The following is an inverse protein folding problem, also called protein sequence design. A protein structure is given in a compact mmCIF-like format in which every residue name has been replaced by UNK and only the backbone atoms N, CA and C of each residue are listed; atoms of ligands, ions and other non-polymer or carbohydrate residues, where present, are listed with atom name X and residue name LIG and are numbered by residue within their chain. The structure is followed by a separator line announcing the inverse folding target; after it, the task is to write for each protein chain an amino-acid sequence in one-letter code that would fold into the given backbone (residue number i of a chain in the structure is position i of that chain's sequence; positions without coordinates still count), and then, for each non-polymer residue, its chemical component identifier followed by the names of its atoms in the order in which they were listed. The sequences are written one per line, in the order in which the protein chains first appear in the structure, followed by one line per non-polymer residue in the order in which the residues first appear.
data_IF_291035196654
#
_entry.id   IF_291035196654
#
_cell.length_a   1.000
_cell.length_b   1.000
_cell.length_c   1.000
_cell.angle_alpha   90.00
_cell.angle_beta   90.00
_cell.angle_gamma   90.00
#
_symmetry.space_group_name_H-M   'P 1'
#
loop_
_entity.id
_entity.type
_entity.pdbx_description
1 polymer ?
#
# COMPACT_ATOMS: atom_id res chain seq x y z
N UNK A 1 -6.12 31.15 5.13
CA UNK A 1 -7.65 30.96 5.53
C UNK A 1 -7.96 31.34 7.25
N UNK A 2 -8.41 31.67 7.68
CA UNK A 2 -8.56 32.17 8.96
C UNK A 2 -9.62 31.04 10.13
N UNK A 3 -8.53 30.46 11.36
CA UNK A 3 -9.16 29.93 11.91
C UNK A 3 -9.83 30.58 12.99
N UNK A 4 -10.87 29.82 13.38
CA UNK A 4 -11.76 30.69 14.38
C UNK A 4 -11.74 30.04 15.65
N UNK A 5 -11.06 31.03 16.78
CA UNK A 5 -10.91 30.41 18.23
C UNK A 5 -12.56 30.44 18.61
N UNK A 6 -13.18 29.10 19.10
CA UNK A 6 -14.15 29.85 19.98
C UNK A 6 -13.68 29.63 21.22
N UNK A 7 -14.38 30.30 21.62
CA UNK A 7 -13.73 31.01 23.79
C UNK A 7 -15.38 31.12 24.01
N UNK A 8 -15.36 30.40 24.73
CA UNK A 8 -16.69 30.68 26.00
C UNK A 8 -16.47 30.89 27.06
N UNK A 9 -16.92 31.83 27.46
CA UNK A 9 -16.94 32.72 28.99
C UNK A 9 -18.19 31.86 29.24
N UNK A 10 -18.20 31.19 30.41
CA UNK A 10 -19.05 31.01 31.72
C UNK A 10 -18.40 31.98 32.83
N UNK A 11 -19.59 32.74 32.82
CA UNK A 11 -19.85 33.66 34.48
C UNK A 11 -21.09 33.27 34.71
N UNK A 12 -20.83 32.72 35.83
CA UNK A 12 -21.78 32.48 37.06
C UNK A 12 -21.97 33.26 37.61
N UNK A 13 -23.16 33.75 38.13
CA UNK A 13 -23.31 34.99 38.73
C UNK A 13 -24.35 34.14 39.58
N UNK A 14 -23.63 33.99 41.12
CA UNK A 14 -24.79 33.42 42.35
C UNK A 14 -25.35 34.67 42.62
N UNK A 15 -26.78 33.97 43.09
CA UNK A 15 -27.48 35.11 43.68
C UNK A 15 -28.11 34.05 44.57
N UNK A 16 -27.98 34.39 46.02
CA UNK A 16 -28.02 34.49 47.35
C UNK A 16 -29.29 34.76 47.52
N UNK A 17 -30.11 33.95 47.85
CA UNK A 17 -31.79 34.05 48.67
C UNK A 17 -31.97 32.58 49.31
N UNK A 18 -31.99 33.64 50.51
CA UNK A 18 -32.62 33.40 51.96
C UNK A 18 -34.43 33.08 51.62
N UNK A 19 -34.90 31.99 51.99
CA UNK A 19 -35.83 32.31 52.39
C UNK A 19 -36.25 30.19 53.43
N UNK A 20 -36.75 30.51 54.18
CA UNK A 20 -37.01 29.43 54.79
C UNK A 20 -38.74 29.11 54.44
N UNK A 21 -39.23 27.54 54.24
CA UNK A 21 -40.11 26.55 54.44
C UNK A 21 -39.81 25.52 53.57
N UNK A 22 -40.21 24.79 54.23
CA UNK A 22 -39.96 23.20 53.82
C UNK A 22 -41.02 22.61 52.71
N UNK A 23 -40.13 21.88 51.90
CA UNK A 23 -40.16 21.95 50.57
C UNK A 23 -40.19 20.24 50.44
N UNK A 24 -40.59 19.17 50.75
CA UNK A 24 -40.00 17.88 50.15
C UNK A 24 -39.51 18.25 49.10
N UNK A 25 -38.38 17.53 49.13
CA UNK A 25 -37.43 17.36 47.89
C UNK A 25 -37.93 15.76 47.11
N UNK A 26 -38.57 16.05 46.11
CA UNK A 26 -38.74 14.45 44.97
C UNK A 26 -37.42 15.00 44.93
N UNK A 27 -36.91 13.95 44.79
CA UNK A 27 -35.52 13.14 44.15
C UNK A 27 -36.13 13.03 42.12
N UNK A 28 -35.78 13.87 41.70
CA UNK A 28 -35.62 13.25 40.41
C UNK A 28 -34.24 13.02 39.99
N UNK A 29 -34.44 12.08 39.92
CA UNK A 29 -32.81 10.77 39.01
C UNK A 29 -33.39 11.13 37.64
N UNK A 30 -32.38 12.56 37.44
CA UNK A 30 -32.13 12.94 35.96
C UNK A 30 -30.81 11.96 35.68
N UNK A 31 -31.10 11.07 34.80
CA UNK A 31 -30.18 10.31 34.43
C UNK A 31 -29.21 11.14 33.48
N UNK A 32 -28.13 11.70 33.83
CA UNK A 32 -26.82 11.83 32.79
C UNK A 32 -26.63 10.79 32.15
N UNK A 33 -27.13 11.07 31.06
CA UNK A 33 -26.64 9.94 30.35
C UNK A 33 -25.47 10.85 29.95
N UNK A 34 -24.30 10.32 30.67
CA UNK A 34 -22.82 10.51 30.26
C UNK A 34 -22.66 9.91 28.61
N UNK A 35 -23.20 10.71 27.58
CA UNK A 35 -22.08 10.36 26.13
C UNK A 35 -20.75 10.04 26.32
N UNK A 36 -20.29 8.64 26.97
CA UNK A 36 -19.02 8.74 26.46
C UNK A 36 -18.59 7.97 25.18
N UNK A 37 -17.96 9.31 24.59
CA UNK A 37 -17.60 8.86 23.58
C UNK A 37 -16.79 8.01 23.12
N UNK A 38 -17.23 6.87 22.48
CA UNK A 38 -16.97 5.58 22.44
C UNK A 38 -15.87 5.88 21.58
N UNK A 39 -14.63 6.97 21.65
CA UNK A 39 -13.79 6.50 20.77
C UNK A 39 -12.58 5.89 21.90
N UNK A 40 -11.74 4.80 21.29
CA UNK A 40 -10.89 3.85 21.76
C UNK A 40 -9.46 5.14 22.58
N UNK A 41 -9.39 4.78 23.78
CA UNK A 41 -8.28 6.15 24.18
C UNK A 41 -7.12 5.91 23.30
N UNK A 42 -6.41 7.18 23.29
CA UNK A 42 -4.68 6.93 22.61
C UNK A 42 -3.89 6.06 22.97
N UNK A 43 -4.14 5.71 24.74
CA UNK A 43 -3.66 4.17 25.32
C UNK A 43 -4.29 2.99 24.97
N UNK A 44 -5.33 2.79 24.44
CA UNK A 44 -5.79 1.51 23.64
C UNK A 44 -4.73 1.21 22.32
N UNK A 45 -5.13 2.20 21.61
CA UNK A 45 -4.78 2.47 20.68
C UNK A 45 -2.85 1.98 20.42
N UNK A 46 -2.56 2.72 21.32
CA UNK A 46 -0.79 2.18 21.47
C UNK A 46 -0.78 1.26 21.75
N UNK A 47 -1.26 0.42 23.02
CA UNK A 47 -1.40 -0.54 23.20
C UNK A 47 -1.47 -1.92 22.49
N UNK A 48 -2.43 -1.51 21.75
CA UNK A 48 -3.07 -2.59 20.26
C UNK A 48 -1.54 -2.46 19.29
N UNK A 49 -1.30 -1.20 19.42
CA UNK A 49 0.21 -1.42 18.22
C UNK A 49 1.30 -2.15 19.08
N UNK A 50 1.56 -1.91 20.13
CA UNK A 50 2.68 -2.64 20.92
C UNK A 50 2.58 -4.27 20.77
N UNK A 51 1.70 -4.29 20.39
CA UNK A 51 1.14 -5.97 20.51
C UNK A 51 1.04 -6.77 19.24
N UNK A 52 0.82 -5.44 18.35
CA UNK A 52 1.29 -5.90 16.79
C UNK A 52 2.82 -5.74 16.81
N UNK A 53 3.85 -5.10 17.09
CA UNK A 53 5.08 -4.96 17.05
C UNK A 53 5.39 -6.57 17.75
N UNK A 54 5.02 -7.16 18.78
CA UNK A 54 5.36 -8.25 19.39
C UNK A 54 4.84 -9.00 18.64
N UNK A 55 4.03 -9.49 17.72
CA UNK A 55 3.31 -10.70 17.02
C UNK A 55 2.50 -10.92 18.20
N UNK A 56 1.83 -10.48 19.43
CA UNK A 56 0.98 -10.83 19.90
C UNK A 56 -0.92 -10.96 19.53
N UNK A 57 -1.16 -11.94 18.58
CA UNK A 57 -2.10 -12.13 18.11
C UNK A 57 -2.80 -12.26 18.74
N UNK A 58 -2.74 -13.09 20.09
CA UNK A 58 -4.32 -13.30 20.69
C UNK A 58 -4.52 -11.55 21.62
N UNK A 59 -3.58 -11.08 22.01
CA UNK A 59 -3.93 -9.60 22.48
C UNK A 59 -4.49 -8.17 21.61
N UNK A 60 -4.02 -9.01 20.04
CA UNK A 60 -4.55 -8.27 18.82
C UNK A 60 -6.08 -8.59 18.88
N UNK A 61 -6.40 -9.83 18.67
CA UNK A 61 -8.05 -10.47 19.12
C UNK A 61 -8.76 -9.26 20.05
N UNK A 62 -8.15 -8.99 21.59
CA UNK A 62 -8.70 -8.62 22.47
C UNK A 62 -8.98 -7.02 21.68
N UNK A 63 -8.26 -6.12 21.55
CA UNK A 63 -8.00 -5.27 21.06
C UNK A 63 -9.03 -5.07 19.87
N UNK A 64 -9.15 -5.76 18.69
CA UNK A 64 -9.99 -5.56 17.94
C UNK A 64 -11.47 -5.54 18.27
N UNK A 65 -11.80 -6.82 19.64
CA UNK A 65 -13.18 -6.59 20.16
C UNK A 65 -13.56 -5.47 21.02
N UNK A 66 -12.89 -4.79 21.25
CA UNK A 66 -12.67 -3.97 22.34
C UNK A 66 -12.87 -2.22 21.12
N UNK A 67 -12.25 -2.09 20.27
CA UNK A 67 -12.22 -1.39 19.45
C UNK A 67 -13.22 -1.24 18.32
N UNK A 68 -14.22 -2.49 17.85
CA UNK A 68 -14.89 -2.43 17.57
C UNK A 68 -15.48 -1.50 16.35
N UNK A 69 -16.39 -0.32 17.64
CA UNK A 69 -16.71 0.87 17.14
C UNK A 69 -15.77 2.02 17.38
N UNK A 70 -14.60 2.35 17.02
CA UNK A 70 -13.75 3.23 17.15
C UNK A 70 -13.50 3.59 15.75
N UNK A 71 -13.53 4.40 15.41
CA UNK A 71 -12.66 4.91 14.14
C UNK A 71 -11.37 4.13 13.50
N UNK A 72 -10.47 3.88 14.42
CA UNK A 72 -9.01 3.21 14.38
C UNK A 72 -9.33 1.66 14.78
N UNK A 73 -10.72 1.49 14.58
CA UNK A 73 -10.89 -0.54 15.24
C UNK A 73 -10.50 -1.45 13.92
N UNK A 74 -10.24 -0.95 13.29
CA UNK A 74 -9.88 -1.63 11.83
C UNK A 74 -8.04 -1.81 11.72
N UNK A 75 -7.26 -1.37 12.60
CA UNK A 75 -6.05 -1.57 12.85
C UNK A 75 -5.53 -2.62 13.24
N UNK A 76 -6.11 -3.40 14.54
CA UNK A 76 -5.32 -4.97 15.05
C UNK A 76 -5.85 -5.66 13.92
N UNK A 77 -6.99 -5.57 12.97
CA UNK A 77 -7.03 -7.08 12.47
C UNK A 77 -5.98 -6.56 10.64
N UNK A 78 -6.20 -5.12 10.57
CA UNK A 78 -4.93 -4.99 9.55
C UNK A 78 -3.78 -5.07 9.86
N UNK A 79 -2.97 -4.87 10.95
CA UNK A 79 -1.98 -5.67 11.82
C UNK A 79 -1.44 -7.36 11.86
N UNK A 80 -2.72 -7.83 11.96
CA UNK A 80 -2.49 -9.36 12.11
C UNK A 80 -2.48 -9.75 10.42
N UNK A 81 -3.04 -9.09 9.78
CA UNK A 81 -3.04 -9.37 8.13
C UNK A 81 -2.07 -9.21 7.47
N UNK A 82 -1.32 -7.94 7.78
CA UNK A 82 -0.10 -7.54 7.59
C UNK A 82 1.58 -8.40 7.78
N UNK A 83 1.32 -8.72 9.09
CA UNK A 83 2.45 -9.37 9.78
C UNK A 83 2.43 -10.81 9.12
N UNK A 84 1.67 -11.38 8.60
CA UNK A 84 1.97 -12.75 7.57
C UNK A 84 1.24 -12.94 6.30
N UNK A 85 1.69 -11.70 5.58
CA UNK A 85 1.19 -11.77 4.36
C UNK A 85 0.90 -12.71 3.30
N UNK A 86 2.59 -12.86 3.49
CA UNK A 86 2.72 -14.19 1.96
C UNK A 86 1.48 -14.78 2.43
N UNK A 87 1.60 -15.81 3.41
CA UNK A 87 0.46 -16.80 3.89
C UNK A 87 -1.02 -16.57 3.80
N UNK A 88 -1.35 -14.98 3.87
CA UNK A 88 -2.78 -14.96 3.76
C UNK A 88 -3.48 -15.07 2.73
N UNK A 89 -4.37 -15.63 2.79
CA UNK A 89 -5.58 -15.66 1.44
C UNK A 89 -6.25 -14.35 1.18
N UNK A 90 -6.55 -14.82 -0.31
CA UNK A 90 -6.93 -13.39 -1.07
C UNK A 90 -8.45 -13.24 -0.77
N UNK A 91 -9.37 -14.31 -0.03
CA UNK A 91 -10.42 -13.96 0.38
C UNK A 91 -10.52 -13.15 1.77
N UNK A 92 -9.68 -13.65 2.65
CA UNK A 92 -8.77 -12.71 4.21
C UNK A 92 -8.46 -10.98 3.43
N UNK A 93 -8.11 -10.86 2.49
CA UNK A 93 -7.77 -9.17 1.98
C UNK A 93 -9.30 -8.58 1.54
N UNK A 94 -9.45 -9.51 0.37
CA UNK A 94 -11.27 -8.90 0.30
C UNK A 94 -11.88 -8.50 1.14
N UNK A 95 -11.89 -9.64 2.31
CA UNK A 95 -13.32 -9.59 2.85
C UNK A 95 -12.71 -8.41 4.35
N UNK A 96 -11.34 -7.99 4.38
CA UNK A 96 -10.76 -6.72 5.28
C UNK A 96 -11.05 -5.47 4.21
N UNK A 97 -11.12 -5.66 3.18
CA UNK A 97 -11.00 -4.30 2.16
C UNK A 97 -12.61 -3.88 1.95
N UNK A 98 -13.79 -4.96 1.99
CA UNK A 98 -14.92 -5.08 2.06
C UNK A 98 -15.83 -4.72 3.06
N UNK A 99 -15.29 -4.89 4.77
CA UNK A 99 -15.26 -4.30 5.76
C UNK A 99 -15.20 -3.09 5.62
N UNK A 100 -13.95 -2.45 5.51
CA UNK A 100 -13.36 -1.19 5.62
C UNK A 100 -13.06 -0.34 4.42
N UNK A 101 -14.32 -0.05 3.32
CA UNK A 101 -14.45 0.18 2.77
C UNK A 101 -13.80 2.02 2.51
N UNK A 102 -12.90 2.37 1.79
CA UNK A 102 -12.20 3.36 1.56
C UNK A 102 -11.37 4.21 2.65
N UNK A 103 -10.73 2.67 3.47
CA UNK A 103 -9.92 3.25 4.63
C UNK A 103 -8.50 3.02 3.64
N UNK A 104 -7.64 3.55 3.68
CA UNK A 104 -6.27 4.02 3.48
C UNK A 104 -5.45 2.48 3.45
N UNK A 105 -6.25 1.92 4.84
CA UNK A 105 -5.31 0.56 5.49
C UNK A 105 -5.87 -0.35 4.48
N UNK A 106 -7.08 -0.72 3.90
CA UNK A 106 -7.43 -1.26 2.75
C UNK A 106 -6.85 -1.48 1.69
N UNK A 107 -6.64 -0.42 0.82
CA UNK A 107 -6.31 0.03 -0.38
C UNK A 107 -4.84 -0.37 -0.06
N UNK A 108 -3.56 0.03 0.91
CA UNK A 108 -2.70 -0.42 1.11
C UNK A 108 -2.28 -2.05 1.27
N UNK A 109 -3.05 -2.43 2.56
CA UNK A 109 -2.73 -4.22 2.21
C UNK A 109 -3.36 -4.56 0.98
N UNK A 110 -3.88 -4.41 -0.09
CA UNK A 110 -4.25 -5.09 -1.33
C UNK A 110 -3.24 -4.78 -1.97
N UNK A 111 -2.51 -3.48 -2.07
CA UNK A 111 -1.30 -3.00 -2.46
C UNK A 111 -0.15 -3.80 -2.27
N UNK A 112 0.40 -4.02 -0.77
CA UNK A 112 1.24 -4.92 -0.29
C UNK A 112 0.94 -6.44 -0.14
N UNK A 113 -0.01 -6.68 -0.65
CA UNK A 113 -0.68 -8.33 -1.23
C UNK A 113 -0.07 -8.81 -2.02
N UNK A 114 -0.57 -7.74 -3.63
CA UNK A 114 -0.34 -7.94 -4.46
C UNK A 114 1.09 -7.95 -5.36
N UNK A 115 2.09 -7.22 -4.57
CA UNK A 115 3.28 -7.44 -4.24
C UNK A 115 3.85 -8.55 -3.63
N UNK A 116 3.27 -8.94 -2.63
CA UNK A 116 3.90 -10.06 -2.22
C UNK A 116 4.25 -11.38 -2.91
N UNK A 117 2.61 -11.45 -3.38
CA UNK A 117 2.20 -12.28 -4.67
C UNK A 117 2.88 -12.69 -5.82
N UNK A 118 3.05 -11.05 -6.11
CA UNK A 118 4.57 -11.05 -7.89
C UNK A 118 5.80 -12.09 -7.19
N UNK A 119 6.21 -11.50 -6.03
CA UNK A 119 7.46 -11.82 -5.72
C UNK A 119 7.51 -13.60 -5.81
N UNK A 120 6.14 -14.33 -5.20
CA UNK A 120 6.31 -15.66 -5.17
C UNK A 120 5.39 -16.32 -6.91
N UNK A 121 5.56 -15.17 -7.71
CA UNK A 121 4.66 -15.69 -9.22
C UNK A 121 3.21 -16.06 -8.75
N UNK A 122 2.69 -16.16 -7.47
CA UNK A 122 0.90 -16.38 -7.29
C UNK A 122 0.39 -15.33 -7.81
N UNK A 123 0.44 -15.41 -9.38
CA UNK A 123 -0.50 -13.85 -9.80
C UNK A 123 -1.56 -14.40 -9.98
N UNK A 124 -2.50 -15.57 -9.91
CA UNK A 124 -4.03 -15.97 -9.73
C UNK A 124 -4.63 -15.29 -8.45
N UNK A 125 -3.73 -15.41 -7.05
CA UNK A 125 -4.40 -15.00 -5.82
C UNK A 125 -4.01 -13.36 -6.18
N UNK A 126 -3.08 -12.74 -6.35
CA UNK A 126 -3.22 -11.69 -6.77
C UNK A 126 -4.39 -10.64 -7.08
N UNK A 127 -4.55 -11.35 -8.40
CA UNK A 127 -5.38 -11.13 -9.79
C UNK A 127 -7.07 -10.66 -8.79
N UNK A 128 -7.52 -11.26 -7.99
CA UNK A 128 -8.47 -11.00 -6.76
C UNK A 128 -8.82 -9.80 -6.38
N UNK A 129 -7.63 -9.41 -5.93
CA UNK A 129 -7.27 -8.09 -5.09
C UNK A 129 -7.30 -7.10 -5.44
N UNK A 130 -6.78 -7.06 -7.06
CA UNK A 130 -6.57 -5.91 -7.79
C UNK A 130 -7.75 -4.70 -7.64
N UNK A 131 -9.12 -5.24 -7.68
CA UNK A 131 -9.76 -3.63 -7.72
C UNK A 131 -9.80 -3.01 -6.48
N UNK A 132 -9.12 -3.37 -5.41
CA UNK A 132 -8.75 -2.64 -4.46
C UNK A 132 -7.67 -1.64 -4.14
N UNK A 133 -6.69 -2.12 -5.42
CA UNK A 133 -5.76 -1.29 -5.37
C UNK A 133 -6.41 0.08 -6.15
N UNK A 134 -6.77 1.22 -5.78
CA UNK A 134 -7.20 2.13 -6.56
C UNK A 134 -6.15 3.37 -6.32
N UNK A 135 -5.24 3.83 -6.04
CA UNK A 135 -3.49 4.63 -6.29
C UNK A 135 -2.66 4.32 -6.16
N UNK A 136 -2.17 2.99 -6.60
CA UNK A 136 -0.95 2.71 -6.74
C UNK A 136 0.03 3.66 -6.64
N UNK A 137 1.33 3.55 -6.13
CA UNK A 137 2.60 3.92 -6.58
C UNK A 137 3.57 3.34 -7.31
N UNK A 138 4.39 4.10 -7.62
CA UNK A 138 5.22 3.08 -8.89
C UNK A 138 5.52 1.97 -9.06
N UNK A 139 6.02 1.58 -7.53
CA UNK A 139 6.21 0.09 -7.35
C UNK A 139 5.05 -1.03 -7.56
N UNK A 140 4.03 -0.51 -6.70
CA UNK A 140 2.84 -1.17 -6.98
C UNK A 140 2.27 -1.42 -8.09
N UNK A 141 2.09 0.05 -8.83
CA UNK A 141 1.66 -0.19 -10.04
C UNK A 141 2.42 -0.91 -11.26
N UNK A 142 3.55 -1.45 -11.44
CA UNK A 142 3.93 -2.47 -11.39
C UNK A 142 3.84 -3.86 -11.28
N UNK A 143 3.70 -3.87 -10.46
CA UNK A 143 3.32 -5.22 -9.55
C UNK A 143 1.80 -5.64 -10.31
N UNK A 144 0.58 -4.26 -10.09
CA UNK A 144 -0.30 -4.84 -10.79
C UNK A 144 0.02 -4.73 -12.27
N UNK A 145 0.88 -4.68 -12.86
CA UNK A 145 0.80 -4.76 -13.93
C UNK A 145 1.59 -5.99 -14.58
N UNK A 146 2.43 -6.29 -13.73
CA UNK A 146 2.78 -7.81 -13.85
C UNK A 146 1.58 -8.71 -13.85
N UNK A 147 0.93 -8.90 -12.48
CA UNK A 147 -0.53 -9.40 -12.66
C UNK A 147 -1.00 -9.30 -13.83
N UNK A 148 -1.39 -8.34 -14.35
CA UNK A 148 -2.19 -8.02 -15.66
C UNK A 148 -2.11 -8.89 -16.85
N UNK A 149 -0.41 -8.83 -16.97
CA UNK A 149 0.13 -9.41 -17.92
C UNK A 149 0.00 -10.75 -17.86
N UNK A 150 0.48 -11.29 -16.75
CA UNK A 150 0.55 -12.74 -16.46
C UNK A 150 -0.91 -13.56 -16.41
N UNK A 151 -2.33 -12.97 -16.10
CA UNK A 151 -3.48 -13.36 -16.45
C UNK A 151 -3.98 -12.81 -17.42
N UNK A 152 -3.48 -12.53 -18.68
CA UNK A 152 -3.34 -12.08 -20.04
C UNK A 152 -4.20 -10.77 -20.38
N UNK A 153 -3.84 -9.57 -19.82
CA UNK A 153 -3.89 -8.54 -20.49
C UNK A 153 -2.76 -8.19 -21.09
N UNK A 154 -2.82 -8.15 -22.62
CA UNK A 154 -1.45 -7.65 -23.24
C UNK A 154 -1.10 -6.38 -23.34
N UNK A 155 -2.33 -5.30 -23.12
CA UNK A 155 -2.64 -4.14 -23.42
C UNK A 155 -1.76 -3.45 -22.21
N UNK A 156 -1.11 -3.96 -21.46
CA UNK A 156 -0.23 -3.41 -20.06
C UNK A 156 1.35 -3.10 -20.59
N UNK A 157 1.48 -3.92 -21.46
CA UNK A 157 2.67 -3.41 -22.05
C UNK A 157 2.85 -2.38 -22.72
N UNK A 158 2.08 -1.80 -23.41
CA UNK A 158 1.75 -0.64 -24.15
C UNK A 158 1.19 0.36 -23.59
N UNK A 159 1.34 0.61 -22.39
CA UNK A 159 0.86 1.49 -21.07
C UNK A 159 1.74 1.66 -20.35
N UNK A 160 2.83 0.74 -20.13
CA UNK A 160 3.85 0.90 -19.53
C UNK A 160 5.39 1.02 -19.98
N UNK A 161 5.41 1.38 -21.53
CA UNK A 161 6.30 1.59 -22.62
C UNK A 161 7.83 2.92 -21.64
N UNK A 162 7.12 3.47 -20.91
CA UNK A 162 8.26 4.31 -20.02
C UNK A 162 9.03 3.71 -19.20
N UNK A 163 8.11 2.61 -18.36
CA UNK A 163 9.26 1.44 -17.40
C UNK A 163 10.05 1.11 -18.50
N UNK A 164 9.50 0.70 -19.21
CA UNK A 164 10.50 -0.52 -20.78
C UNK A 164 11.74 0.57 -21.07
N UNK A 165 11.44 1.43 -21.22
CA UNK A 165 12.46 2.48 -21.24
C UNK A 165 13.73 3.50 -20.46
N UNK A 166 13.21 3.67 -18.94
CA UNK A 166 13.41 3.21 -17.70
C UNK A 166 15.06 2.76 -17.94
N UNK A 167 16.01 4.11 -17.97
CA UNK A 167 17.92 4.27 -17.60
C UNK A 167 17.92 4.20 -16.05
N UNK A 168 17.02 4.87 -15.51
CA UNK A 168 17.19 5.04 -13.99
C UNK A 168 16.97 3.60 -13.69
N UNK A 169 17.20 3.86 -11.63
CA UNK A 169 17.17 2.86 -10.78
C UNK A 169 15.80 2.75 -10.76
N UNK A 170 14.82 1.33 -10.69
CA UNK A 170 13.66 1.16 -10.58
C UNK A 170 13.36 0.28 -10.01
N UNK A 171 11.87 0.61 -9.13
CA UNK A 171 11.75 -0.39 -7.84
C UNK A 171 12.06 -1.81 -8.34
N UNK A 172 11.88 -3.11 -7.93
CA UNK A 172 11.98 -4.55 -7.92
C UNK A 172 10.94 -5.12 -8.76
N UNK A 173 9.68 -4.40 -8.53
CA UNK A 173 8.75 -4.60 -9.47
C UNK A 173 8.43 -4.42 -10.61
N UNK A 174 9.46 -3.03 -11.05
CA UNK A 174 8.88 -2.69 -12.18
C UNK A 174 10.50 -3.36 -13.12
N UNK A 175 11.43 -3.64 -12.01
CA UNK A 175 12.60 -4.03 -12.56
C UNK A 175 11.96 -5.76 -13.54
N UNK A 176 10.99 -6.40 -12.29
CA UNK A 176 10.13 -7.43 -12.77
C UNK A 176 9.19 -7.45 -14.30
N UNK A 177 9.04 -6.43 -13.96
CA UNK A 177 7.41 -6.26 -15.46
C UNK A 177 8.71 -5.60 -16.93
N UNK A 178 9.88 -4.94 -16.57
CA UNK A 178 10.65 -5.24 -17.73
C UNK A 178 11.08 -6.45 -18.21
N UNK A 179 11.37 -7.50 -16.96
CA UNK A 179 11.84 -8.76 -17.84
C UNK A 179 10.90 -9.11 -18.17
N UNK A 180 9.29 -9.29 -17.99
CA UNK A 180 8.19 -10.01 -19.05
C UNK A 180 8.32 -9.11 -20.22
N UNK A 181 8.33 -8.03 -20.23
CA UNK A 181 8.58 -7.00 -21.54
C UNK A 181 9.43 -7.67 -22.47
N UNK A 182 10.51 -7.78 -21.67
CA UNK A 182 11.83 -8.34 -22.71
C UNK A 182 11.88 -9.70 -23.48
N UNK A 183 10.79 -10.72 -22.60
CA UNK A 183 10.75 -11.80 -23.07
C UNK A 183 8.82 -11.84 -24.00
N UNK A 184 8.51 -11.00 -23.60
CA UNK A 184 7.34 -10.58 -24.39
C UNK A 184 7.19 -10.64 -25.70
N UNK A 185 6.40 -11.34 -26.64
CA UNK A 185 6.40 -11.44 -28.49
C UNK A 185 6.22 -9.91 -28.56
N UNK A 186 5.23 -8.85 -28.10
CA UNK A 186 4.67 -8.24 -28.00
C UNK A 186 6.02 -6.75 -28.31
N UNK A 187 6.43 -7.58 -28.13
CA UNK A 187 7.57 -5.95 -27.76
C UNK A 187 8.68 -6.27 -29.43
N UNK A 188 8.95 -5.21 -30.09
CA UNK A 188 9.05 -5.24 -31.37
C UNK A 188 10.55 -5.73 -31.32
N UNK A 189 11.12 -6.22 -32.15
CA UNK A 189 12.48 -6.01 -32.37
C UNK A 189 13.65 -4.29 -32.53
N UNK A 190 12.36 -3.54 -33.06
CA UNK A 190 12.48 -2.06 -32.59
C UNK A 190 12.68 -1.23 -30.81
N UNK A 191 11.57 -1.82 -30.48
CA UNK A 191 11.55 -1.46 -29.02
C UNK A 191 12.59 -1.87 -28.30
N UNK A 192 13.27 -3.42 -28.91
CA UNK A 192 14.57 -3.91 -27.77
C UNK A 192 15.66 -3.13 -28.30
N UNK A 193 15.79 -3.01 -29.59
CA UNK A 193 16.94 -1.82 -29.79
C UNK A 193 16.96 -0.66 -29.75
N UNK A 194 16.09 -0.24 -29.10
CA UNK A 194 15.95 0.99 -28.45
C UNK A 194 16.06 1.15 -26.80
N UNK A 195 15.40 0.22 -26.58
CA UNK A 195 16.36 -0.15 -24.81
C UNK A 195 17.53 -0.29 -25.03
N UNK A 196 18.31 -1.11 -26.08
CA UNK A 196 19.55 -1.73 -25.48
C UNK A 196 20.45 -0.40 -25.65
N UNK A 197 20.03 0.73 -27.20
CA UNK A 197 20.66 1.71 -26.82
C UNK A 197 20.59 2.70 -25.79
N UNK A 198 19.53 2.71 -25.18
CA UNK A 198 19.25 3.60 -23.92
C UNK A 198 20.20 3.20 -22.80
N UNK A 199 20.40 1.44 -22.64
CA UNK A 199 20.91 0.78 -21.68
C UNK A 199 22.79 1.00 -21.51
N UNK A 200 22.57 0.53 -22.88
CA UNK A 200 24.09 0.65 -23.36
C UNK A 200 24.83 2.37 -22.33
N UNK A 201 23.92 3.55 -23.05
CA UNK A 201 24.32 5.07 -23.18
C UNK A 201 23.97 5.29 -21.08
N UNK A 202 23.19 4.88 -20.44
CA UNK A 202 22.97 4.80 -19.04
C UNK A 202 24.31 3.97 -18.42
N UNK A 203 24.79 2.86 -19.34
CA UNK A 203 26.33 2.26 -18.49
C UNK A 203 25.60 0.89 -17.92
N UNK A 204 24.68 0.43 -18.21
CA UNK A 204 23.59 -0.45 -17.95
C UNK A 204 24.40 -2.07 -18.33
N UNK A 205 25.71 -2.25 -18.36
CA UNK A 205 26.05 -3.39 -18.90
C UNK A 205 25.36 -4.53 -19.06
N UNK A 206 25.10 -4.76 -17.53
CA UNK A 206 24.47 -6.79 -17.57
C UNK A 206 22.92 -6.24 -18.18
N UNK A 207 22.28 -5.13 -18.26
CA UNK A 207 21.01 -5.23 -18.68
C UNK A 207 20.90 -5.21 -20.32
N UNK A 208 22.10 -4.61 -20.67
CA UNK A 208 22.15 -4.73 -22.01
C UNK A 208 22.66 -5.34 -22.77
N UNK A 209 23.47 -6.74 -22.08
CA UNK A 209 23.29 -8.02 -22.61
C UNK A 209 22.81 -8.50 -22.65
N UNK A 210 21.41 -8.62 -21.71
CA UNK A 210 20.34 -9.41 -21.67
C UNK A 210 19.19 -9.08 -22.68
N UNK A 211 19.28 -7.56 -23.21
CA UNK A 211 18.95 -7.52 -24.28
C UNK A 211 19.01 -7.20 -25.56
N UNK A 212 20.00 -7.40 -25.59
CA UNK A 212 21.02 -7.74 -26.59
C UNK A 212 20.65 -9.48 -27.26
N UNK A 213 20.82 -10.39 -26.46
CA UNK A 213 20.34 -11.59 -26.47
C UNK A 213 19.06 -11.80 -27.10
N UNK A 214 18.29 -11.08 -26.73
CA UNK A 214 16.62 -11.01 -26.88
C UNK A 214 16.70 -10.75 -28.62
N UNK A 215 18.07 -10.27 -29.60
CA UNK A 215 17.51 -9.70 -30.46
C UNK A 215 18.92 -10.39 -31.41
N UNK A 216 19.51 -11.54 -30.92
CA UNK A 216 20.20 -12.78 -31.11
C UNK A 216 22.06 -11.74 -31.45
N UNK A 217 22.09 -11.51 -30.44
CA UNK A 217 23.39 -10.66 -30.10
C UNK A 217 24.05 -11.02 -29.66
N UNK A 218 25.07 -11.32 -29.25
CA UNK A 218 26.20 -11.82 -28.37
C UNK A 218 27.26 -10.68 -27.95
N UNK A 219 26.60 -10.44 -27.06
CA UNK A 219 27.62 -9.23 -26.35
C UNK A 219 28.13 -9.26 -25.41
N UNK A 220 29.40 -9.59 -25.15
CA UNK A 220 30.18 -9.80 -23.82
C UNK A 220 30.27 -8.57 -23.01
N UNK A 221 30.66 -8.73 -21.58
CA UNK A 221 30.73 -7.57 -20.98
C UNK A 221 32.20 -6.91 -21.23
N UNK A 222 33.30 -7.60 -21.52
CA UNK A 222 34.84 -6.93 -22.26
C UNK A 222 34.12 -6.43 -23.31
N UNK A 223 33.19 -6.84 -24.67
CA UNK A 223 33.48 -6.16 -25.44
C UNK A 223 32.50 -4.22 -25.02
N UNK A 224 31.63 -4.54 -24.38
CA UNK A 224 30.64 -3.34 -23.32
C UNK A 224 31.53 -2.29 -22.92
N UNK A 225 32.44 -2.86 -22.29
CA UNK A 225 33.77 -1.99 -21.97
C UNK A 225 34.53 -1.61 -22.15
N UNK A 226 35.27 -2.60 -23.48
CA UNK A 226 35.73 -1.70 -24.48
C UNK A 226 34.91 -0.39 -25.50
N UNK A 227 33.75 -0.73 -25.62
CA UNK A 227 32.75 0.63 -27.04
C UNK A 227 32.31 1.45 -25.79
N UNK A 228 32.39 0.85 -24.55
CA UNK A 228 32.25 2.61 -23.38
C UNK A 228 33.47 3.41 -23.19
N UNK A 229 34.31 2.54 -23.35
CA UNK A 229 35.99 3.44 -23.17
C UNK A 229 36.34 4.33 -24.45
N UNK A 230 36.34 3.37 -25.56
CA UNK A 230 36.13 3.95 -27.15
C UNK A 230 35.21 4.30 -28.03
N UNK A 231 34.14 4.98 -27.47
CA UNK A 231 32.68 5.10 -27.91
C UNK A 231 32.65 5.52 -29.87
N UNK A 232 33.90 5.99 -30.04
CA UNK A 232 34.60 6.23 -31.36
C UNK A 232 34.84 4.48 -32.32
N UNK A 233 35.49 3.97 -31.87
CA UNK A 233 36.53 3.01 -32.54
C UNK A 233 35.34 2.11 -33.09
N UNK A 234 33.75 2.18 -32.63
CA UNK A 234 32.44 1.30 -33.09
C UNK A 234 31.71 2.11 -33.99
#
# INVERSE_FOLDING_TARGET
MKTKKCTNLITTKQKKVNNKKGFRCVLAVGGMMACSSIYASEEQFNDALRAANSSNFALLDQYQAAMQNDALGYYPEYWKLNNNLGFQSADAIVSFAQRYPRSAMAEKLAADYVEEKVKHASYADAKSVLSYVTNPDKAESCAVAQVRAKTGDNLVFAEYKDVWFATDSQPESCSGLGRLMLSSPLMTAQDRQLRLWGQLRAGQSGSAIATAQTLGLNLSLAQLNQIQANPLDY
#
